data_IF_334028391811
#
_entry.id   IF_334028391811
#
_cell.length_a   1.000
_cell.length_b   1.000
_cell.length_c   1.000
_cell.angle_alpha   90.00
_cell.angle_beta   90.00
_cell.angle_gamma   90.00
#
_symmetry.space_group_name_H-M   'P 1'
#
loop_
_entity.id
_entity.type
_entity.pdbx_description
1 polymer ?
#
# COMPACT_ATOMS: atom_id res chain seq x y z
N UNK A 1 1.56 13.16 -3.52
CA UNK A 1 0.84 12.44 -4.02
C UNK A 1 0.10 11.41 -2.31
N UNK A 2 -1.06 11.67 -2.60
CA UNK A 2 -1.57 10.93 -0.95
C UNK A 2 -2.73 9.52 -0.98
N UNK A 3 -2.64 8.36 -0.49
CA UNK A 3 -3.92 8.04 -0.59
C UNK A 3 -4.68 7.17 0.85
N UNK A 4 -5.68 7.28 1.07
CA UNK A 4 -6.20 6.54 1.90
C UNK A 4 -6.07 4.92 2.33
N UNK A 5 -5.80 4.55 3.55
CA UNK A 5 -5.37 3.00 3.75
C UNK A 5 -6.46 2.44 5.07
N UNK A 6 -7.15 1.20 5.24
CA UNK A 6 -7.41 1.22 6.71
C UNK A 6 -6.29 1.02 7.39
N UNK A 7 -6.78 1.37 8.66
CA UNK A 7 -5.78 1.67 9.16
C UNK A 7 -4.84 0.28 10.06
N UNK A 8 -5.91 -0.84 10.23
CA UNK A 8 -5.94 -1.89 10.51
C UNK A 8 -5.41 -3.27 10.09
N UNK A 9 -4.94 -2.81 8.53
CA UNK A 9 -4.47 -3.65 7.72
C UNK A 9 -2.53 -2.88 7.74
N UNK A 10 -2.66 -1.77 7.97
CA UNK A 10 -1.30 -0.92 8.07
C UNK A 10 -0.85 -1.70 9.64
N UNK A 11 -1.35 -2.21 10.51
CA UNK A 11 -1.21 -2.61 11.65
C UNK A 11 -0.73 -3.90 11.58
N UNK A 12 -1.29 -4.45 10.96
CA UNK A 12 -1.35 -6.51 10.59
C UNK A 12 0.22 -6.48 9.81
N UNK A 13 0.34 -5.45 9.03
CA UNK A 13 1.42 -5.78 8.09
C UNK A 13 2.82 -5.04 9.31
N UNK A 14 2.39 -4.11 10.00
CA UNK A 14 3.47 -3.85 10.64
C UNK A 14 4.12 -4.67 12.12
N UNK A 15 2.82 -5.52 12.41
CA UNK A 15 3.18 -6.70 13.12
C UNK A 15 3.95 -7.89 12.71
N UNK A 16 4.02 -8.03 11.63
CA UNK A 16 5.25 -9.17 11.11
C UNK A 16 6.19 -8.53 11.02
N UNK A 17 6.45 -7.25 10.95
CA UNK A 17 8.04 -7.00 10.59
C UNK A 17 8.61 -7.07 11.86
N UNK A 18 9.83 -7.82 11.71
CA UNK A 18 11.00 -7.95 13.38
C UNK A 18 11.46 -6.63 13.83
N UNK A 19 11.21 -6.56 15.15
CA UNK A 19 11.65 -5.42 16.31
C UNK A 19 13.01 -4.83 15.73
N UNK A 20 13.21 -3.81 15.67
CA UNK A 20 14.43 -3.21 15.21
C UNK A 20 14.67 -2.86 13.18
N UNK A 21 13.48 -3.54 12.63
CA UNK A 21 13.43 -3.40 11.59
C UNK A 21 13.37 -2.08 10.97
N UNK A 22 13.85 -1.45 9.95
CA UNK A 22 13.55 0.28 9.65
C UNK A 22 12.16 -0.26 8.89
N UNK A 23 11.03 0.38 8.11
CA UNK A 23 9.84 -0.15 7.97
C UNK A 23 9.94 0.83 6.60
N UNK A 24 10.03 0.90 4.89
CA UNK A 24 9.67 1.38 3.88
C UNK A 24 8.27 1.40 3.92
N UNK A 25 8.24 2.58 3.28
CA UNK A 25 6.58 2.79 2.96
C UNK A 25 6.51 3.78 1.69
N UNK A 26 6.19 3.12 0.15
CA UNK A 26 5.88 2.99 -0.70
C UNK A 26 4.67 3.38 -1.12
N UNK A 27 4.39 4.67 -2.01
CA UNK A 27 3.20 4.95 -2.66
C UNK A 27 2.96 4.61 -3.89
N UNK A 28 2.52 3.71 -4.33
CA UNK A 28 2.22 3.07 -6.08
C UNK A 28 1.42 3.91 -6.94
N UNK A 29 1.50 5.16 -7.04
CA UNK A 29 0.47 5.67 -7.62
C UNK A 29 -0.69 4.55 -8.97
N UNK A 30 -2.06 5.39 -9.11
CA UNK A 30 -2.59 4.49 -10.01
C UNK A 30 -2.55 4.72 -11.29
N UNK A 31 -2.46 3.18 -11.91
CA UNK A 31 -1.88 3.07 -13.12
C UNK A 31 -3.13 2.57 -14.13
N UNK A 32 -2.90 2.94 -15.13
CA UNK A 32 -3.83 2.43 -16.11
C UNK A 32 -3.32 1.73 -17.18
N UNK A 33 -3.75 0.81 -18.01
CA UNK A 33 -2.87 -0.10 -18.25
C UNK A 33 -4.12 -1.02 -19.14
N UNK A 34 -3.69 -1.22 -20.85
CA UNK A 34 -4.33 -2.05 -21.54
C UNK A 34 -5.52 -1.95 -21.55
N UNK A 35 -6.38 -0.62 -20.79
CA UNK A 35 -7.78 -0.67 -20.32
C UNK A 35 -7.96 -0.87 -19.15
N UNK A 36 -7.59 -1.53 -18.30
CA UNK A 36 -7.73 -2.03 -16.34
C UNK A 36 -7.53 -0.77 -15.93
N UNK A 37 -7.97 -0.15 -15.53
CA UNK A 37 -7.86 1.04 -14.31
C UNK A 37 -7.18 -0.36 -12.94
N UNK A 38 -6.25 0.60 -12.44
CA UNK A 38 -5.19 -0.08 -11.22
C UNK A 38 -5.46 0.88 -9.81
N UNK A 39 -6.07 0.57 -8.98
CA UNK A 39 -5.99 1.61 -7.79
C UNK A 39 -4.70 1.59 -7.07
N UNK A 40 -4.25 2.86 -6.76
CA UNK A 40 -3.05 3.22 -5.88
C UNK A 40 -2.55 2.65 -5.00
N UNK A 41 -1.72 1.86 -4.11
CA UNK A 41 -1.39 1.30 -3.49
C UNK A 41 -0.37 1.44 -2.27
N UNK A 42 -0.12 1.09 -1.24
CA UNK A 42 0.69 1.46 -0.20
C UNK A 42 1.63 -0.02 -0.08
N UNK A 43 2.36 -0.28 -0.84
CA UNK A 43 3.40 -1.02 -0.43
C UNK A 43 4.71 -0.57 0.72
N UNK A 44 4.26 -2.20 1.38
CA UNK A 44 5.60 -1.71 3.06
C UNK A 44 6.50 -3.03 2.62
N UNK A 45 7.65 -2.65 3.16
CA UNK A 45 8.94 -3.30 3.05
C UNK A 45 9.47 -3.31 4.58
N UNK A 46 10.05 -4.30 4.98
CA UNK A 46 10.57 -4.37 6.07
C UNK A 46 12.42 -4.32 5.53
N UNK A 47 13.40 -3.38 6.12
CA UNK A 47 15.49 -3.62 5.85
C UNK A 47 15.76 -3.92 7.13
N UNK A 48 16.21 -4.77 7.07
CA UNK A 48 17.02 -5.45 8.43
C UNK A 48 18.19 -5.05 8.45
N UNK A 49 18.92 -5.06 9.45
CA UNK A 49 20.30 -4.49 9.94
C UNK A 49 21.20 -4.97 8.87
N UNK A 50 20.96 -6.38 8.50
CA UNK A 50 21.83 -6.77 7.37
C UNK A 50 21.71 -6.23 5.80
N UNK A 51 21.07 -5.54 5.65
CA UNK A 51 20.62 -5.11 4.91
C UNK A 51 19.68 -5.68 3.39
N UNK A 52 19.46 -6.95 4.02
CA UNK A 52 18.22 -7.59 3.57
C UNK A 52 16.93 -7.07 3.59
N UNK A 53 16.18 -6.95 2.81
CA UNK A 53 14.63 -6.59 2.20
C UNK A 53 13.27 -7.52 2.47
N UNK A 54 12.20 -7.04 3.23
CA UNK A 54 11.33 -8.31 3.20
C UNK A 54 10.00 -7.49 2.63
N UNK A 55 9.46 -8.42 2.06
CA UNK A 55 8.07 -7.54 1.49
C UNK A 55 7.30 -7.87 2.34
N UNK A 56 6.41 -7.04 2.67
CA UNK A 56 5.15 -7.18 3.67
C UNK A 56 3.83 -7.08 3.09
N UNK A 57 3.66 -7.23 1.44
CA UNK A 57 3.28 -7.06 0.28
C UNK A 57 2.22 -5.66 0.88
N UNK A 58 1.17 -5.14 -0.29
CA UNK A 58 0.84 -3.53 -0.20
C UNK A 58 -0.79 -4.02 -0.25
N UNK A 59 -1.23 -2.55 0.01
CA UNK A 59 -3.09 -2.53 0.70
C UNK A 59 -3.37 -1.52 -0.29
N UNK A 60 -3.91 -1.74 -0.99
CA UNK A 60 -4.91 -0.91 -1.83
C UNK A 60 -5.53 0.53 -1.08
N UNK A 61 -5.42 0.88 -2.04
CA UNK A 61 -5.99 2.68 -1.54
C UNK A 61 -7.67 2.39 -0.97
N UNK A 62 -8.27 2.59 -0.16
CA UNK A 62 -9.71 2.81 -0.04
C UNK A 62 -10.29 4.15 -0.92
N UNK A 63 -11.36 3.46 -2.04
CA UNK A 63 -12.16 4.36 -2.89
C UNK A 63 -13.38 3.87 -2.68
N UNK A 64 -14.61 5.07 -2.26
CA UNK A 64 -15.51 5.20 -2.03
C UNK A 64 -16.20 5.30 -3.46
N UNK A 65 -16.30 4.25 -4.25
CA UNK A 65 -16.84 4.74 -5.70
C UNK A 65 -18.25 5.42 -5.44
N UNK A 66 -18.46 6.37 -6.01
CA UNK A 66 -20.02 6.89 -6.04
C UNK A 66 -20.34 6.74 -7.36
N UNK A 67 -21.52 6.14 -7.60
CA UNK A 67 -22.16 6.54 -8.64
C UNK A 67 -22.64 7.77 -9.14
N UNK A 68 -21.92 8.38 -9.95
CA UNK A 68 -22.56 9.89 -10.63
C UNK A 68 -23.51 9.13 -11.56
N UNK A 69 -24.69 9.70 -11.50
CA UNK A 69 -25.32 9.46 -12.34
C UNK A 69 -25.19 10.54 -13.43
N UNK A 70 -25.28 10.19 -14.65
CA UNK A 70 -25.14 11.14 -16.11
C UNK A 70 -26.46 11.89 -16.35
N UNK A 71 -25.66 13.13 -16.84
CA UNK A 71 -26.13 14.69 -16.93
C UNK A 71 -27.26 14.67 -17.81
#
# INVERSE_FOLDING_TARGET
>A
MKILVPKNEVEKKLLQARNGNLIEFCIVPSQFDSGNFSPAFLHLGAVHNDGTYEDLESIYEYRKLKLVKPL
#
